data_IF_686456542729
#
_entry.id   IF_686456542729
#
_cell.length_a   1.000
_cell.length_b   1.000
_cell.length_c   1.000
_cell.angle_alpha   90.00
_cell.angle_beta   90.00
_cell.angle_gamma   90.00
#
_symmetry.space_group_name_H-M   'P 1'
#
loop_
_entity.id
_entity.type
_entity.pdbx_description
1 polymer ?
#
# COMPACT_ATOMS: atom_id res chain seq x y z
N UNK A 1 -7.03 -15.17 35.55
CA UNK A 1 -7.69 -14.95 33.91
C UNK A 1 -7.94 -13.29 33.93
N UNK A 2 -6.91 -12.14 33.66
CA UNK A 2 -7.39 -10.91 33.41
C UNK A 2 -8.03 -10.85 31.71
N UNK A 3 -8.93 -10.33 31.90
CA UNK A 3 -10.08 -10.39 30.52
C UNK A 3 -9.82 -8.94 29.82
N UNK A 4 -9.32 -8.93 28.65
CA UNK A 4 -9.31 -7.53 27.98
C UNK A 4 -10.29 -7.55 26.94
N UNK A 5 -10.21 -5.99 27.23
CA UNK A 5 -11.90 -5.84 25.79
C UNK A 5 -10.97 -5.34 24.96
N UNK A 6 -11.50 -5.98 23.53
CA UNK A 6 -11.36 -6.01 22.41
C UNK A 6 -12.14 -4.45 21.69
N UNK A 7 -11.66 -3.95 22.14
CA UNK A 7 -12.74 -2.41 21.39
C UNK A 7 -12.91 -1.97 20.21
N UNK A 8 -12.34 -3.34 18.87
CA UNK A 8 -12.60 -3.52 17.67
C UNK A 8 -14.14 -4.23 17.74
N UNK A 9 -14.05 -5.26 17.92
CA UNK A 9 -15.23 -6.45 18.00
C UNK A 9 -16.02 -5.91 19.37
N UNK A 10 -15.77 -5.43 20.28
CA UNK A 10 -16.52 -4.71 21.12
C UNK A 10 -17.13 -6.27 22.34
N UNK A 11 -15.48 -7.22 22.12
CA UNK A 11 -16.14 -8.74 22.51
C UNK A 11 -14.95 -8.91 23.95
N UNK A 12 -15.06 -9.66 24.52
CA UNK A 12 -14.21 -9.96 25.86
C UNK A 12 -13.34 -11.37 25.36
N UNK A 13 -12.09 -11.46 25.74
CA UNK A 13 -11.13 -12.31 25.72
C UNK A 13 -10.02 -12.09 26.77
N UNK A 14 -9.60 -13.53 26.93
CA UNK A 14 -8.05 -13.96 27.40
C UNK A 14 -7.74 -14.46 27.21
N UNK A 15 -6.46 -14.86 27.34
CA UNK A 15 -5.40 -15.97 26.45
C UNK A 15 -5.37 -17.13 27.89
N UNK A 16 -4.89 -18.02 27.39
CA UNK A 16 -5.28 -19.42 28.69
C UNK A 16 -3.76 -19.73 27.97
N UNK A 17 -2.62 -19.60 28.96
CA UNK A 17 -1.53 -19.75 28.88
C UNK A 17 -1.45 -21.48 29.18
N UNK A 18 -2.15 -22.05 29.97
CA UNK A 18 -2.11 -23.63 30.47
C UNK A 18 -2.37 -24.73 28.80
N UNK A 19 -3.49 -24.09 28.63
CA UNK A 19 -4.01 -24.17 27.16
C UNK A 19 -3.40 -23.83 25.73
N UNK A 20 -2.43 -22.74 25.57
CA UNK A 20 -2.10 -21.76 24.69
C UNK A 20 -3.40 -21.32 23.99
N UNK A 21 -4.76 -21.12 23.84
CA UNK A 21 -5.69 -20.62 23.65
C UNK A 21 -5.68 -19.18 23.53
N UNK A 22 -6.58 -18.60 22.79
CA UNK A 22 -7.90 -17.24 22.94
C UNK A 22 -9.13 -17.81 23.34
N UNK A 23 -9.67 -17.17 24.86
CA UNK A 23 -11.09 -17.75 25.06
C UNK A 23 -11.99 -16.58 24.45
N UNK A 24 -12.89 -16.30 23.99
CA UNK A 24 -13.91 -15.65 24.10
C UNK A 24 -15.29 -15.68 24.96
N UNK A 25 -15.64 -14.69 25.36
CA UNK A 25 -17.10 -14.17 26.19
C UNK A 25 -18.23 -15.19 26.15
N UNK A 26 -17.96 -15.43 24.54
CA UNK A 26 -19.27 -16.32 23.84
C UNK A 26 -18.74 -18.02 24.14
N UNK A 27 -17.56 -18.08 24.83
CA UNK A 27 -16.90 -19.22 24.76
C UNK A 27 -16.13 -19.98 23.29
N UNK A 28 -15.72 -19.26 22.40
CA UNK A 28 -14.96 -19.35 21.25
C UNK A 28 -13.55 -19.82 20.96
N UNK A 29 -13.15 -20.74 20.96
CA UNK A 29 -11.35 -20.92 21.22
C UNK A 29 -10.30 -20.96 20.02
N UNK A 30 -9.14 -20.36 20.32
CA UNK A 30 -8.68 -20.30 19.21
C UNK A 30 -7.31 -20.24 19.42
N UNK A 31 -6.02 -21.55 18.78
CA UNK A 31 -5.01 -21.59 19.38
C UNK A 31 -4.13 -21.02 18.72
N UNK A 32 -2.90 -20.57 19.58
CA UNK A 32 -1.44 -19.46 19.45
C UNK A 32 -1.93 -18.50 18.64
N UNK A 33 -3.19 -17.75 19.11
CA UNK A 33 -3.32 -16.25 18.61
C UNK A 33 -2.71 -15.87 20.00
N UNK A 34 -1.77 -14.79 20.03
CA UNK A 34 -1.23 -14.38 21.18
C UNK A 34 -1.35 -12.53 20.99
N UNK A 35 -1.52 -11.76 19.62
CA UNK A 35 -1.31 -10.80 19.43
C UNK A 35 -2.32 -10.37 18.66
N UNK A 36 -2.86 -9.08 18.58
CA UNK A 36 -3.52 -8.00 17.32
C UNK A 36 -3.11 -8.39 16.07
N UNK A 37 -1.64 -8.76 15.98
CA UNK A 37 -1.18 -8.99 14.50
C UNK A 37 -1.68 -10.21 13.89
N UNK A 38 -1.61 -11.25 14.80
CA UNK A 38 -2.21 -12.47 14.40
C UNK A 38 -3.55 -12.85 14.12
N UNK A 39 -4.82 -11.58 14.94
CA UNK A 39 -5.50 -11.43 15.03
C UNK A 39 -6.28 -10.68 13.78
N UNK A 40 -5.33 -9.53 13.24
CA UNK A 40 -5.12 -9.33 11.76
C UNK A 40 -5.64 -9.80 10.51
N UNK A 41 -4.62 -11.42 10.62
CA UNK A 41 -4.41 -12.22 9.85
C UNK A 41 -6.01 -13.37 9.89
N UNK A 42 -6.22 -13.75 11.35
CA UNK A 42 -7.12 -14.24 11.39
C UNK A 42 -8.57 -13.92 10.93
N UNK A 43 -8.98 -12.76 10.90
CA UNK A 43 -10.01 -11.96 10.38
C UNK A 43 -10.20 -11.84 9.24
N UNK A 44 -8.63 -11.15 8.57
CA UNK A 44 -9.08 -11.64 6.85
C UNK A 44 -9.48 -12.45 5.73
N UNK A 45 -9.15 -13.65 6.76
CA UNK A 45 -9.32 -15.28 6.06
C UNK A 45 -10.69 -15.94 6.21
N UNK A 46 -11.17 -15.50 7.09
CA UNK A 46 -12.78 -16.26 7.35
C UNK A 46 -12.44 -17.71 6.91
N UNK A 47 -11.31 -18.67 7.23
CA UNK A 47 -11.35 -19.75 6.30
C UNK A 47 -10.28 -20.81 7.59
N UNK A 48 -10.98 -22.14 7.03
CA UNK A 48 -10.87 -23.56 8.18
C UNK A 48 -9.30 -23.93 7.84
N UNK A 49 -7.80 -23.01 7.81
CA UNK A 49 -7.29 -23.27 7.47
C UNK A 49 -6.05 -23.22 8.59
N UNK A 50 -5.64 -24.73 8.73
CA UNK A 50 -4.62 -24.85 10.29
C UNK A 50 -3.25 -24.05 10.66
N UNK A 51 -3.14 -23.26 10.86
CA UNK A 51 -2.28 -22.25 11.35
C UNK A 51 -0.49 -23.01 11.94
N UNK A 52 -0.65 -24.04 11.43
CA UNK A 52 0.24 -25.25 12.16
C UNK A 52 1.02 -25.25 10.73
N UNK A 53 0.90 -24.92 9.41
CA UNK A 53 1.88 -25.37 8.22
C UNK A 53 2.40 -23.87 7.72
N UNK A 54 3.57 -23.67 8.28
CA UNK A 54 4.13 -22.38 7.57
C UNK A 54 4.40 -23.04 6.54
N UNK A 55 4.24 -22.08 5.28
CA UNK A 55 4.83 -21.95 3.94
C UNK A 55 6.26 -21.54 4.34
N UNK A 56 7.00 -22.28 5.00
CA UNK A 56 8.68 -21.47 5.19
C UNK A 56 8.92 -21.82 3.05
N UNK A 57 8.70 -20.78 2.76
CA UNK A 57 8.42 -20.81 1.20
C UNK A 57 8.11 -19.62 0.14
N UNK A 58 7.20 -19.01 1.38
CA UNK A 58 6.29 -18.15 0.47
C UNK A 58 6.85 -16.70 0.57
N UNK A 59 7.60 -16.44 1.71
CA UNK A 59 8.53 -15.10 2.64
C UNK A 59 10.01 -15.03 2.75
N UNK A 60 10.69 -13.84 1.83
CA UNK A 60 12.04 -13.50 1.96
C UNK A 60 12.41 -13.40 3.07
N UNK A 61 13.68 -14.10 3.56
CA UNK A 61 14.02 -14.56 4.77
C UNK A 61 14.75 -13.36 5.04
N UNK A 62 15.06 -12.74 4.57
CA UNK A 62 15.65 -11.21 4.81
C UNK A 62 15.40 -9.78 4.29
N UNK A 63 14.86 -8.82 5.96
CA UNK A 63 15.01 -7.62 4.97
C UNK A 63 16.24 -6.61 4.62
N UNK A 64 17.29 -7.75 5.35
CA UNK A 64 18.31 -6.87 5.84
C UNK A 64 19.63 -6.99 4.64
N UNK A 65 19.29 -7.69 3.32
CA UNK A 65 20.29 -8.44 2.78
C UNK A 65 19.86 -6.99 1.60
N UNK A 66 19.11 -6.09 1.27
CA UNK A 66 19.27 -5.62 -0.23
C UNK A 66 20.05 -4.08 -0.33
N UNK A 67 21.09 -4.41 -1.39
CA UNK A 67 21.79 -3.43 -1.78
C UNK A 67 20.81 -2.01 -2.12
N UNK A 68 21.14 -0.80 -1.68
CA UNK A 68 20.27 0.41 -1.29
C UNK A 68 20.14 1.07 -2.27
N UNK A 69 20.89 0.82 -4.02
CA UNK A 69 20.97 1.22 -5.08
C UNK A 69 20.29 0.73 -5.73
N UNK A 70 19.06 1.09 -5.85
CA UNK A 70 18.26 1.02 -7.53
C UNK A 70 19.00 2.11 -8.29
N UNK A 71 19.73 1.53 -9.44
CA UNK A 71 20.71 2.83 -10.00
C UNK A 71 19.68 3.21 -11.12
N UNK A 72 20.20 5.27 -11.31
CA UNK A 72 19.29 5.92 -12.54
C UNK A 72 19.76 5.19 -13.60
N UNK A 73 19.03 4.98 -14.47
CA UNK A 73 19.59 4.48 -15.80
C UNK A 73 19.12 5.74 -16.85
N UNK A 74 19.49 6.29 -17.71
CA UNK A 74 19.47 6.85 -18.64
C UNK A 74 18.27 6.30 -20.01
N UNK A 75 16.96 7.22 -19.74
CA UNK A 75 15.74 7.15 -20.68
C UNK A 75 16.30 7.23 -22.41
N UNK A 76 16.18 6.37 -22.82
CA UNK A 76 16.30 7.26 -24.50
C UNK A 76 14.40 7.23 -25.18
N UNK A 77 14.59 8.85 -25.02
CA UNK A 77 13.35 9.81 -25.36
C UNK A 77 12.75 9.20 -26.96
N UNK A 78 13.79 8.51 -27.68
CA UNK A 78 13.42 8.08 -28.99
C UNK A 78 12.38 6.54 -28.57
N UNK A 79 12.71 5.54 -27.71
CA UNK A 79 12.24 4.61 -27.12
C UNK A 79 10.96 4.46 -26.49
N UNK A 80 10.39 5.49 -25.52
CA UNK A 80 9.77 5.27 -25.00
C UNK A 80 8.58 6.83 -26.06
N UNK A 81 7.50 6.43 -26.44
CA UNK A 81 6.40 7.05 -27.90
C UNK A 81 5.51 7.32 -26.53
N UNK A 82 4.83 8.67 -26.23
CA UNK A 82 4.02 9.57 -25.34
C UNK A 82 2.60 8.58 -26.22
N UNK A 83 1.66 8.21 -25.36
CA UNK A 83 0.21 8.17 -25.84
C UNK A 83 -0.16 9.03 -25.11
N UNK A 84 -0.51 9.17 -23.90
CA UNK A 84 -1.53 9.62 -23.49
C UNK A 84 -1.69 10.38 -22.03
N UNK A 85 -1.99 10.91 -21.38
CA UNK A 85 -2.32 11.47 -20.07
C UNK A 85 -3.08 10.62 -19.22
N UNK A 86 -2.10 9.63 -18.34
CA UNK A 86 -3.35 8.88 -16.94
C UNK A 86 -3.48 9.48 -16.05
N UNK A 87 -2.82 10.95 -15.42
CA UNK A 87 -3.04 11.57 -14.34
C UNK A 87 -2.08 12.69 -14.05
N UNK A 88 -2.39 13.93 -13.89
CA UNK A 88 -1.99 15.10 -13.16
C UNK A 88 -2.23 15.51 -11.70
N UNK A 89 -1.25 15.65 -11.33
CA UNK A 89 -0.89 16.05 -9.56
C UNK A 89 -0.30 16.99 -9.17
N UNK A 90 -0.15 17.73 -8.27
CA UNK A 90 0.29 18.62 -7.62
C UNK A 90 1.89 18.94 -7.83
N UNK A 91 2.27 17.53 -8.08
CA UNK A 91 3.81 17.62 -7.77
C UNK A 91 4.34 16.85 -9.49
N UNK A 92 3.70 15.92 -9.61
CA UNK A 92 4.19 15.42 -10.64
C UNK A 92 3.10 14.99 -11.60
N UNK A 93 3.63 14.65 -12.97
CA UNK A 93 2.67 14.02 -14.35
C UNK A 93 2.90 12.60 -14.48
N UNK A 94 1.23 12.00 -14.69
CA UNK A 94 2.02 10.40 -15.04
C UNK A 94 1.53 10.16 -16.90
N UNK A 95 2.29 9.97 -17.63
CA UNK A 95 1.76 9.82 -18.94
C UNK A 95 2.17 8.29 -19.46
N UNK A 96 1.10 7.94 -20.13
CA UNK A 96 1.25 6.48 -20.92
C UNK A 96 2.07 6.58 -21.89
N UNK A 97 3.23 5.55 -22.01
CA UNK A 97 4.01 5.55 -23.20
C UNK A 97 4.40 4.06 -23.48
N UNK A 98 4.51 4.44 -25.37
CA UNK A 98 5.28 2.64 -25.43
C UNK A 98 6.32 2.45 -25.34
N UNK A 99 6.74 1.59 -25.47
CA UNK A 99 8.24 1.17 -25.26
C UNK A 99 8.26 -0.48 -26.42
N UNK A 100 8.27 0.06 -27.72
CA UNK A 100 7.36 -0.92 -29.11
C UNK A 100 6.12 -1.40 -28.70
N UNK A 101 5.63 -2.90 -27.92
CA UNK A 101 4.51 -3.35 -27.79
C UNK A 101 3.67 -2.86 -26.50
N UNK A 102 4.83 -2.98 -25.33
CA UNK A 102 4.94 -2.48 -24.05
C UNK A 102 4.17 -1.49 -23.69
N UNK A 103 2.73 -1.34 -22.97
CA UNK A 103 2.35 -0.07 -22.49
C UNK A 103 3.45 0.45 -21.11
N UNK A 104 3.53 1.46 -21.08
CA UNK A 104 4.75 2.16 -19.49
C UNK A 104 3.78 2.94 -19.02
N UNK A 105 4.07 3.12 -18.02
CA UNK A 105 3.87 4.71 -17.11
C UNK A 105 4.91 5.29 -16.67
N UNK A 106 4.80 6.54 -17.10
CA UNK A 106 6.03 7.45 -16.52
C UNK A 106 5.58 8.83 -15.91
N UNK A 107 6.06 8.29 -14.75
CA UNK A 107 6.23 9.52 -13.59
C UNK A 107 6.70 10.62 -13.72
N UNK A 108 6.67 11.74 -13.96
CA UNK A 108 7.81 13.18 -14.22
C UNK A 108 7.24 13.93 -13.06
N UNK A 109 8.40 13.87 -12.56
CA UNK A 109 8.64 15.15 -11.27
C UNK A 109 9.41 16.59 -11.86
N UNK A 110 9.15 17.38 -11.56
CA UNK A 110 9.74 18.57 -11.94
C UNK A 110 10.22 19.46 -10.60
N UNK A 111 10.92 19.26 -10.10
CA UNK A 111 11.85 20.36 -9.37
C UNK A 111 12.63 21.32 -9.40
N UNK A 112 12.54 22.26 -8.04
CA UNK A 112 13.36 23.68 -8.78
C UNK A 112 14.59 23.74 -8.01
N UNK A 113 14.93 23.01 -6.97
CA UNK A 113 16.19 22.46 -6.28
C UNK A 113 16.57 20.92 -5.44
N UNK A 114 17.41 20.64 -5.29
CA UNK A 114 17.55 19.07 -4.31
C UNK A 114 17.74 19.62 -3.23
N UNK A 115 17.54 20.71 -2.94
CA UNK A 115 17.84 21.02 -1.37
C UNK A 115 15.96 21.00 -1.13
N UNK A 116 15.13 20.84 -1.58
CA UNK A 116 13.72 21.10 -1.35
C UNK A 116 13.52 19.39 -0.79
N UNK A 117 12.17 19.64 0.42
CA UNK A 117 11.43 18.39 0.48
C UNK A 117 11.16 17.42 -0.22
N UNK A 118 10.89 18.60 -1.17
CA UNK A 118 10.15 17.82 -2.58
C UNK A 118 11.06 16.53 -2.76
N UNK A 119 12.44 16.97 -2.92
CA UNK A 119 13.24 15.82 -3.95
C UNK A 119 13.86 14.83 -2.33
N UNK A 120 13.54 14.75 -1.28
CA UNK A 120 13.92 13.92 -0.30
C UNK A 120 12.92 12.83 -0.29
N UNK A 121 11.49 13.45 -0.66
CA UNK A 121 10.18 12.27 -1.15
C UNK A 121 10.35 11.75 -2.39
N UNK A 122 10.64 12.29 -3.21
CA UNK A 122 11.26 11.31 -4.48
C UNK A 122 12.10 10.82 -4.23
N UNK A 123 13.17 10.99 -3.68
CA UNK A 123 14.09 9.70 -3.43
C UNK A 123 13.84 8.49 -2.36
N UNK A 124 12.56 9.22 -1.44
CA UNK A 124 12.09 7.93 -0.65
C UNK A 124 11.27 6.86 -1.49
N UNK A 125 10.52 7.41 -2.35
CA UNK A 125 9.63 6.55 -3.04
C UNK A 125 10.54 5.71 -3.93
N UNK A 126 11.37 6.52 -4.80
CA UNK A 126 12.05 5.59 -5.44
C UNK A 126 13.01 4.34 -4.51
N UNK A 127 13.32 4.79 -3.50
CA UNK A 127 14.14 3.57 -2.77
C UNK A 127 12.62 2.73 -1.99
N UNK A 128 11.78 2.96 -1.89
CA UNK A 128 10.34 2.25 -1.44
C UNK A 128 10.03 1.37 -2.81
N UNK A 129 9.64 1.91 -3.94
CA UNK A 129 9.24 1.22 -4.75
C UNK A 129 9.96 0.39 -5.31
N UNK A 130 11.57 0.55 -5.27
CA UNK A 130 12.55 0.25 -6.22
C UNK A 130 12.75 -1.19 -4.64
N UNK A 131 12.42 -1.51 -3.79
CA UNK A 131 12.77 -2.38 -2.67
C UNK A 131 11.50 -3.29 -2.75
N UNK A 132 10.66 -2.64 -3.13
CA UNK A 132 9.50 -3.80 -2.86
C UNK A 132 9.28 -4.48 -4.62
N UNK A 133 9.31 -3.79 -5.37
CA UNK A 133 9.70 -4.03 -7.00
C UNK A 133 10.43 -5.27 -7.44
N UNK A 134 11.61 -6.00 -5.93
CA UNK A 134 12.56 -6.65 -6.80
C UNK A 134 11.35 -8.34 -6.24
N UNK A 135 10.46 -8.21 -5.36
CA UNK A 135 9.48 -9.14 -5.12
C UNK A 135 8.93 -9.38 -6.49
N UNK A 136 8.41 -10.65 -7.00
CA UNK A 136 7.62 -11.26 -7.72
C UNK A 136 6.53 -11.16 -7.72
N UNK A 137 6.08 -11.19 -5.93
CA UNK A 137 4.78 -11.26 -5.72
C UNK A 137 4.58 -9.82 -5.43
N UNK A 138 5.14 -8.70 -5.83
CA UNK A 138 4.54 -7.11 -5.81
C UNK A 138 3.98 -6.83 -7.10
N UNK A 139 4.26 -7.36 -8.05
CA UNK A 139 3.40 -7.22 -8.99
C UNK A 139 2.36 -7.37 -9.30
N UNK A 140 1.69 -8.03 -8.79
CA UNK A 140 0.46 -8.54 -8.31
C UNK A 140 -0.63 -8.01 -7.66
N UNK A 141 0.00 -6.89 -6.89
CA UNK A 141 -0.32 -6.04 -5.86
C UNK A 141 -0.19 -4.65 -5.96
N UNK A 142 0.76 -3.90 -6.37
CA UNK A 142 1.00 -2.64 -6.50
C UNK A 142 1.92 -2.32 -8.17
N UNK A 143 1.45 -1.61 -8.24
CA UNK A 143 2.33 -0.57 -9.46
C UNK A 143 3.80 -0.45 -9.01
N UNK A 144 4.96 -1.35 -9.91
CA UNK A 144 5.96 -1.33 -10.10
C UNK A 144 6.86 -0.84 -10.86
N UNK A 145 7.81 -0.20 -9.57
CA UNK A 145 9.02 0.62 -10.40
C UNK A 145 9.95 -0.53 -11.24
N UNK A 146 9.88 0.18 -12.63
CA UNK A 146 11.09 -0.81 -13.62
C UNK A 146 12.31 -0.18 -13.38
N UNK A 147 12.18 1.16 -14.09
CA UNK A 147 13.69 2.23 -13.60
C UNK A 147 13.30 3.24 -13.25
N UNK A 148 14.34 4.20 -13.06
CA UNK A 148 13.86 5.49 -12.93
C UNK A 148 15.38 6.34 -13.98
N UNK A 149 15.00 7.39 -13.84
CA UNK A 149 16.03 8.50 -14.71
C UNK A 149 16.48 9.89 -13.71
N UNK A 150 17.43 10.65 -13.68
CA UNK A 150 17.19 12.00 -13.02
C UNK A 150 17.85 12.86 -14.40
N UNK A 151 17.41 13.80 -14.81
CA UNK A 151 18.26 15.07 -15.76
C UNK A 151 17.88 15.93 -15.11
N UNK A 152 19.15 15.92 -14.52
CA UNK A 152 19.59 17.03 -13.37
C UNK A 152 19.91 18.63 -14.59
N UNK A 153 20.09 18.79 -15.69
CA UNK A 153 19.75 19.79 -16.99
C UNK A 153 18.27 20.15 -16.73
N UNK A 154 17.29 19.61 -17.09
CA UNK A 154 16.37 19.48 -17.38
C UNK A 154 15.28 20.10 -15.98
N UNK A 155 15.51 19.66 -14.93
CA UNK A 155 15.67 19.58 -13.23
C UNK A 155 14.13 18.63 -13.39
N UNK A 156 14.50 17.25 -13.90
CA UNK A 156 13.65 16.14 -14.05
C UNK A 156 13.99 15.10 -13.56
N UNK A 157 12.68 14.38 -12.67
CA UNK A 157 13.03 12.62 -12.47
C UNK A 157 11.88 11.86 -12.95
N UNK A 158 12.38 11.17 -14.08
CA UNK A 158 11.21 9.80 -14.60
C UNK A 158 11.06 8.78 -13.63
N UNK A 159 10.29 8.69 -13.20
CA UNK A 159 10.26 6.62 -12.46
C UNK A 159 8.93 6.07 -13.81
N UNK A 160 9.98 5.07 -14.20
CA UNK A 160 9.05 4.00 -15.27
C UNK A 160 8.43 3.10 -14.90
N UNK A 161 7.01 2.94 -14.83
CA UNK A 161 6.50 1.87 -14.24
C UNK A 161 5.41 0.80 -14.87
N UNK A 162 4.96 -0.01 -13.81
CA UNK A 162 4.19 -0.81 -14.92
C UNK A 162 3.25 -1.71 -13.70
N UNK A 163 1.75 -2.23 -13.97
CA UNK A 163 1.20 -2.18 -15.28
C UNK A 163 0.41 -0.82 -15.81
N UNK A 164 0.28 -0.63 -16.49
CA UNK A 164 -1.05 0.48 -16.47
C UNK A 164 -2.00 0.47 -16.90
N UNK A 165 -2.48 0.87 -15.74
CA UNK A 165 -4.05 0.34 -15.38
C UNK A 165 -5.42 1.21 -16.02
N UNK A 166 -6.47 0.51 -16.11
CA UNK A 166 -7.15 1.25 -16.78
C UNK A 166 -8.46 2.42 -16.13
N UNK A 167 -8.04 2.86 -15.06
CA UNK A 167 -8.28 3.97 -13.80
C UNK A 167 -8.06 3.19 -12.49
N UNK A 168 -8.24 4.50 -11.73
CA UNK A 168 -8.18 4.27 -10.67
C UNK A 168 -9.38 3.54 -9.81
N UNK A 169 -9.96 3.12 -8.44
CA UNK A 169 -10.96 2.72 -8.03
C UNK A 169 -12.07 3.77 -8.30
N UNK A 170 -11.80 5.69 -7.88
CA UNK A 170 -12.57 6.63 -7.69
C UNK A 170 -13.00 6.95 -9.40
N UNK A 171 -12.23 6.67 -10.08
CA UNK A 171 -12.73 6.26 -11.87
C UNK A 171 -14.27 5.52 -11.88
N UNK A 172 -13.70 4.57 -11.19
CA UNK A 172 -14.54 3.40 -11.38
C UNK A 172 -15.83 3.46 -10.63
N UNK A 173 -15.71 4.07 -9.47
CA UNK A 173 -16.81 4.64 -8.28
C UNK A 173 -17.62 5.60 -8.84
N UNK A 174 -17.12 6.49 -9.74
CA UNK A 174 -18.36 7.92 -10.62
C UNK A 174 -18.65 7.49 -11.50
N UNK A 175 -18.51 6.38 -12.29
CA UNK A 175 -18.96 6.08 -13.10
C UNK A 175 -20.45 5.23 -13.13
N UNK A 176 -20.28 5.18 -12.03
CA UNK A 176 -21.54 3.87 -11.70
C UNK A 176 -22.78 5.21 -11.11
N UNK A 177 -22.68 6.66 -11.18
CA UNK A 177 -23.55 7.81 -11.18
C UNK A 177 -24.09 8.12 -12.75
N UNK A 178 -23.23 7.64 -13.56
CA UNK A 178 -23.78 7.60 -14.93
C UNK A 178 -24.92 6.51 -15.50
N UNK A 179 -26.10 6.64 -15.72
CA UNK A 179 -27.18 6.04 -15.72
C UNK A 179 -27.12 5.15 -17.30
N UNK A 180 -25.91 4.92 -18.11
CA UNK A 180 -25.64 4.58 -19.21
C UNK A 180 -24.74 3.18 -18.79
N UNK A 181 -24.41 3.33 -17.52
CA UNK A 181 -23.04 2.00 -16.99
C UNK A 181 -23.64 1.10 -16.42
N UNK A 182 -22.93 -0.48 -16.65
CA UNK A 182 -23.12 -1.39 -15.73
C UNK A 182 -22.54 -1.19 -14.12
N UNK A 183 -23.64 -1.72 -13.34
CA UNK A 183 -23.63 -1.22 -11.84
C UNK A 183 -22.38 -2.62 -11.72
N UNK A 184 -20.83 -1.96 -10.82
CA UNK A 184 -19.99 -2.85 -10.32
C UNK A 184 -20.89 -4.03 -9.33
N UNK A 185 -20.84 -5.12 -9.51
CA UNK A 185 -20.81 -5.92 -8.80
C UNK A 185 -20.17 -6.30 -7.91
N UNK A 186 -21.17 -6.47 -6.77
CA UNK A 186 -20.35 -6.54 -5.09
C UNK A 186 -19.21 -8.08 -4.98
N UNK A 187 -19.66 -9.14 -6.09
CA UNK A 187 -18.49 -9.81 -6.21
C UNK A 187 -17.26 -8.78 -6.75
N UNK A 188 -17.33 -7.72 -7.27
CA UNK A 188 -16.00 -7.63 -7.61
C UNK A 188 -15.21 -6.77 -7.02
N UNK A 189 -15.85 -5.68 -5.50
CA UNK A 189 -15.37 -4.87 -4.53
C UNK A 189 -14.96 -6.40 -3.59
N UNK A 190 -15.60 -7.40 -3.24
CA UNK A 190 -14.82 -8.16 -2.66
C UNK A 190 -14.06 -8.68 -2.87
N UNK A 191 -13.63 -9.36 -4.11
CA UNK A 191 -12.07 -9.52 -4.76
C UNK A 191 -11.53 -8.08 -4.58
N UNK A 192 -11.68 -7.35 -5.13
CA UNK A 192 -10.79 -6.57 -4.76
C UNK A 192 -10.51 -6.19 -3.85
N UNK A 193 -11.34 -5.99 -2.43
CA UNK A 193 -10.79 -5.86 -1.02
C UNK A 193 -9.57 -7.23 -0.96
N UNK A 194 -10.27 -8.09 -0.96
CA UNK A 194 -9.54 -9.16 -1.13
C UNK A 194 -7.64 -9.32 -1.40
N UNK A 195 -7.45 -8.42 -3.02
CA UNK A 195 -6.53 -8.22 -3.53
C UNK A 195 -5.37 -6.85 -2.57
N UNK A 196 -6.35 -6.08 -2.32
CA UNK A 196 -6.04 -5.08 -1.53
C UNK A 196 -5.13 -5.53 0.01
N UNK A 197 -6.34 -6.23 0.45
CA UNK A 197 -5.55 -6.56 2.33
C UNK A 197 -4.09 -7.05 1.77
N UNK A 198 -4.25 -8.35 0.71
CA UNK A 198 -2.80 -9.04 0.98
C UNK A 198 -2.21 -8.14 0.17
N UNK A 199 -2.12 -6.98 -0.78
CA UNK A 199 -1.00 -6.10 -0.59
C UNK A 199 -0.65 -5.62 -0.07
N UNK A 200 -1.33 -4.95 1.21
CA UNK A 200 -1.01 -4.21 2.48
C UNK A 200 -0.77 -5.42 3.38
N UNK A 201 -0.59 -6.49 3.75
CA UNK A 201 -0.02 -7.44 4.22
C UNK A 201 1.40 -7.59 3.61
N UNK A 202 1.99 -7.48 2.30
CA UNK A 202 3.05 -7.53 1.52
C UNK A 202 3.81 -6.47 2.29
N UNK A 203 3.31 -5.07 1.94
CA UNK A 203 3.92 -3.97 2.34
C UNK A 203 4.22 -3.91 3.87
N UNK A 204 3.14 -3.61 4.27
CA UNK A 204 3.38 -3.93 6.27
C UNK A 204 4.80 -5.03 6.53
N UNK A 205 4.67 -6.11 5.73
CA UNK A 205 6.09 -7.01 6.15
C UNK A 205 7.42 -6.37 5.92
N UNK A 206 7.30 -5.76 4.32
CA UNK A 206 8.85 -5.50 4.24
C UNK A 206 8.68 -3.91 4.61
N UNK A 207 8.18 -3.90 5.79
CA UNK A 207 8.35 -2.38 7.08
C UNK A 207 8.42 -1.13 6.52
N UNK A 208 7.25 -1.18 5.61
CA UNK A 208 6.55 -0.03 4.76
C UNK A 208 5.14 0.32 5.08
N UNK A 209 5.21 1.70 5.41
CA UNK A 209 3.58 1.95 5.46
C UNK A 209 3.22 2.78 4.05
N UNK A 210 2.00 2.69 3.54
CA UNK A 210 1.91 3.28 2.45
C UNK A 210 1.60 4.88 2.79
N UNK A 211 0.73 5.12 4.40
CA UNK A 211 0.36 6.74 4.56
C UNK A 211 -0.83 7.57 3.91
N UNK A 212 -0.73 6.79 2.27
CA UNK A 212 -2.53 7.33 1.52
C UNK A 212 -2.74 6.31 0.53
N UNK A 213 -3.52 5.77 1.45
CA UNK A 213 -4.66 4.62 1.39
C UNK A 213 -6.01 5.61 1.06
N UNK A 214 -6.16 5.83 -0.52
CA UNK A 214 -7.56 6.46 -0.92
C UNK A 214 -7.88 6.05 -2.02
N UNK A 215 -9.34 5.76 -2.47
CA UNK A 215 -9.64 5.48 -3.74
C UNK A 215 -9.12 6.29 -5.04
N UNK A 216 -8.24 6.85 -5.05
CA UNK A 216 -7.59 7.59 -6.41
C UNK A 216 -6.30 6.86 -6.27
N UNK A 217 -5.59 6.75 -5.28
CA UNK A 217 -4.17 5.66 -5.17
C UNK A 217 -4.24 4.04 -5.22
N UNK A 218 -5.73 3.72 -5.82
CA UNK A 218 -6.34 2.42 -5.70
C UNK A 218 -6.07 2.29 -7.42
N UNK A 219 -5.64 1.58 -8.16
CA UNK A 219 -5.58 1.13 -9.48
C UNK A 219 -6.19 0.08 -9.51
N UNK A 220 -7.03 -0.11 -11.09
CA UNK A 220 -7.97 -1.16 -11.62
C UNK A 220 -6.98 -1.74 -12.81
N UNK A 221 -6.65 -3.20 -12.84
CA UNK A 221 -5.76 -3.82 -13.31
C UNK A 221 -6.52 -5.32 -13.91
N UNK A 222 -6.23 -5.17 -15.11
CA UNK A 222 -7.10 -6.44 -15.97
C UNK A 222 -7.97 -7.17 -14.19
N UNK A 223 -9.19 -6.11 -14.30
CA UNK A 223 -9.70 -6.93 -13.23
C UNK A 223 -9.27 -6.96 -11.75
N UNK A 224 -8.16 -6.63 -11.11
CA UNK A 224 -7.60 -6.52 -9.63
C UNK A 224 -7.76 -5.07 -9.51
N UNK A 225 -7.09 -4.98 -8.56
CA UNK A 225 -7.36 -3.61 -7.27
C UNK A 225 -5.74 -3.61 -6.71
N UNK A 226 -4.94 -2.49 -7.87
CA UNK A 226 -3.63 -2.46 -6.96
C UNK A 226 -2.82 -1.54 -6.27
N UNK A 227 -2.01 -1.06 -5.76
CA UNK A 227 -1.88 0.06 -5.34
C UNK A 227 -1.05 0.52 -5.84
N UNK A 228 -1.08 1.90 -5.58
CA UNK A 228 -0.13 3.16 -6.12
C UNK A 228 0.07 4.24 -5.60
N UNK A 229 0.99 5.37 -6.00
CA UNK A 229 1.86 6.46 -5.38
C UNK A 229 2.02 6.06 -4.22
N UNK A 230 3.86 5.94 -3.65
CA UNK A 230 4.27 5.59 -2.75
C UNK A 230 5.08 7.29 -2.26
N UNK A 231 4.39 8.46 -3.03
CA UNK A 231 5.12 9.46 -2.53
C UNK A 231 4.84 9.98 -0.83
N UNK A 232 4.44 9.50 -0.24
CA UNK A 232 4.10 9.75 0.86
C UNK A 232 4.68 8.38 1.85
N UNK A 233 4.75 7.43 1.05
CA UNK A 233 5.25 6.29 1.97
C UNK A 233 6.66 6.15 2.97
N UNK A 234 6.91 5.66 4.21
CA UNK A 234 7.37 5.32 5.08
C UNK A 234 8.50 3.76 5.25
N UNK A 235 9.39 4.26 4.95
CA UNK A 235 10.20 2.87 5.25
C UNK A 235 10.30 3.10 7.33
N UNK A 236 10.14 2.12 7.87
CA UNK A 236 10.16 1.95 9.58
C UNK A 236 11.06 0.88 9.74
N UNK A 237 11.80 0.54 11.20
CA UNK A 237 12.50 -0.41 11.26
C UNK A 237 11.58 -1.50 12.71
N UNK A 238 11.29 -2.29 12.01
CA UNK A 238 10.20 -3.30 12.65
C UNK A 238 11.07 -3.77 13.97
N UNK A 239 12.13 -4.05 14.00
CA UNK A 239 13.00 -4.51 15.11
C UNK A 239 12.71 -2.98 16.37
N UNK A 240 12.67 -2.03 16.09
CA UNK A 240 13.15 -0.45 17.18
C UNK A 240 11.37 -0.17 17.46
N UNK A 241 10.48 -0.32 16.57
CA UNK A 241 8.79 0.02 16.38
C UNK A 241 8.18 -1.19 15.80
N UNK A 242 7.74 -2.55 16.34
CA UNK A 242 7.19 -3.63 15.69
C UNK A 242 5.77 -3.02 14.81
N UNK A 243 5.44 -2.35 15.36
CA UNK A 243 3.97 -1.90 14.61
C UNK A 243 4.68 -0.79 13.64
N UNK A 244 5.47 -0.37 13.11
CA UNK A 244 5.62 1.08 12.36
C UNK A 244 5.38 2.39 13.37
N UNK A 245 5.09 2.67 14.49
CA UNK A 245 4.35 3.54 15.47
C UNK A 245 5.58 4.83 15.11
N UNK A 246 5.22 5.92 15.30
CA UNK A 246 6.24 7.14 15.04
C UNK A 246 5.78 8.65 15.13
N UNK A 247 5.86 9.59 15.39
CA UNK A 247 6.00 10.67 15.53
C UNK A 247 6.60 11.27 14.60
N UNK A 248 5.33 12.00 13.39
CA UNK A 248 6.80 12.99 12.17
C UNK A 248 6.43 14.39 12.59
N UNK A 249 6.46 15.61 13.20
CA UNK A 249 5.71 16.64 13.64
C UNK A 249 5.82 17.11 11.94
N UNK A 250 6.23 16.96 11.34
CA UNK A 250 6.47 17.69 10.16
C UNK A 250 5.66 17.59 8.86
N UNK A 251 5.16 16.19 9.49
CA UNK A 251 4.33 15.46 8.55
C UNK A 251 2.73 15.47 8.69
N UNK A 252 2.13 16.91 9.92
CA UNK A 252 1.09 17.00 10.16
C UNK A 252 0.10 17.85 9.11
N UNK A 253 0.36 17.98 7.73
CA UNK A 253 -0.31 18.20 6.91
C UNK A 253 -1.85 17.66 6.82
N UNK A 254 -2.36 16.56 6.67
CA UNK A 254 -3.23 15.67 5.65
C UNK A 254 -4.40 14.88 6.99
N UNK A 255 -4.68 16.23 8.39
CA UNK A 255 -5.79 15.87 8.90
C UNK A 255 -7.23 16.04 8.06
N UNK A 256 -7.21 16.60 6.74
CA UNK A 256 -8.55 17.05 6.13
C UNK A 256 -8.20 15.66 4.92
N UNK A 257 -7.85 14.56 5.16
CA UNK A 257 -8.19 13.33 4.55
C UNK A 257 -9.44 12.73 5.32
N UNK A 258 -10.75 12.49 4.46
CA UNK A 258 -11.37 11.83 4.69
C UNK A 258 -11.59 9.84 5.09
N UNK A 259 -9.85 9.90 4.62
CA UNK A 259 -9.52 8.58 4.95
C UNK A 259 -8.65 8.40 5.99
N UNK A 260 -8.06 9.33 6.84
CA UNK A 260 -7.31 9.56 8.10
C UNK A 260 -8.10 8.35 9.09
N UNK A 261 -7.18 7.53 10.02
CA UNK A 261 -7.24 7.32 11.32
C UNK A 261 -7.32 8.56 12.48
N UNK A 262 -8.53 7.74 13.26
CA UNK A 262 -9.02 8.80 14.59
C UNK A 262 -7.30 9.40 15.24
N UNK A 263 -6.32 8.77 15.08
CA UNK A 263 -5.24 8.45 16.20
C UNK A 263 -4.10 9.71 14.78
N UNK A 264 -4.38 9.89 13.56
CA UNK A 264 -4.25 10.77 12.72
C UNK A 264 -4.58 11.95 13.23
N UNK A 265 -5.83 12.17 13.01
CA UNK A 265 -6.97 13.40 13.07
C UNK A 265 -6.24 13.83 14.46
N UNK A 266 -6.24 12.90 15.81
CA UNK A 266 -5.95 13.18 16.96
C UNK A 266 -4.45 13.92 17.56
N UNK A 267 -3.61 13.84 16.27
CA UNK A 267 -2.06 13.90 16.56
C UNK A 267 -1.57 12.77 17.04
N UNK A 268 -1.85 11.79 17.40
CA UNK A 268 -0.97 10.63 17.39
C UNK A 268 -0.15 9.74 16.85
N UNK A 269 0.26 9.37 17.45
CA UNK A 269 1.78 8.48 16.42
C UNK A 269 0.71 7.82 15.07
N UNK A 270 1.37 7.89 13.99
CA UNK A 270 0.51 6.81 12.97
C UNK A 270 1.23 5.45 12.61
N UNK A 271 0.39 4.49 12.78
CA UNK A 271 1.01 3.20 12.89
C UNK A 271 0.86 2.69 11.19
N UNK A 272 0.85 1.21 11.32
CA UNK A 272 0.77 0.10 10.26
C UNK A 272 -0.96 0.15 10.04
N UNK A 273 -1.66 0.02 11.50
CA UNK A 273 -2.88 0.48 11.79
C UNK A 273 -4.12 1.65 11.16
N UNK A 274 -3.43 2.38 10.89
CA UNK A 274 -3.92 3.67 10.66
C UNK A 274 -3.93 3.67 9.16
N UNK A 275 -3.20 2.44 8.27
CA UNK A 275 -3.10 2.00 6.61
C UNK A 275 -4.78 1.79 6.84
N UNK A 276 -4.72 0.69 7.52
CA UNK A 276 -6.04 -0.16 7.74
C UNK A 276 -6.84 0.00 7.89
N UNK A 277 -6.99 1.00 8.70
CA UNK A 277 -8.51 1.99 8.41
C UNK A 277 -8.41 2.84 7.61
N UNK A 278 -7.57 3.63 6.42
CA UNK A 278 -7.80 4.20 5.54
C UNK A 278 -8.53 2.84 4.44
N UNK A 279 -7.52 1.72 4.50
CA UNK A 279 -8.26 0.61 3.27
C UNK A 279 -9.62 0.46 4.03
N UNK A 280 -9.97 -0.06 5.22
CA UNK A 280 -11.67 -0.01 5.44
C UNK A 280 -12.85 1.41 5.14
N UNK A 281 -12.16 2.54 4.98
CA UNK A 281 -13.12 3.42 4.13
C UNK A 281 -13.01 3.38 3.06
N UNK A 282 -11.92 3.09 2.24
CA UNK A 282 -11.84 3.06 0.57
C UNK A 282 -13.26 1.61 0.62
N UNK A 283 -12.86 0.77 1.30
CA UNK A 283 -13.99 -0.22 0.93
C UNK A 283 -15.14 0.43 1.31
N UNK A 284 -15.51 1.14 2.34
CA UNK A 284 -17.20 1.32 2.52
C UNK A 284 -17.57 2.61 1.53
N UNK A 285 -16.80 3.01 0.64
CA UNK A 285 -17.20 4.05 -0.49
C UNK A 285 -18.31 2.78 -1.45
N UNK A 286 -19.86 3.38 -1.16
CA UNK A 286 -20.56 2.38 -2.26
C UNK A 286 -21.75 3.85 -2.81
#
# INVERSE_FOLDING_TARGET
MDWTLDEQARRYYYYDDDTNETVYDDGRRFEGVRSDMEWGRAILLDAPYDIHEHPTGLFPERADEFSTSFPSEPLDEARYKFVRNLGEGTQATVGEYKDGKEALAIKTYQFQSSTNELYHNIQREIEIMGRLSRHEEAHDYMVSLIRWHKDPEKHEIKLVMSPVAEGSLCDLLLRQFDETTEVIGEQFLLNAIGNLAQGLAFIHLSSIRHKDINTQNVLIHEGRAIYADFGTSLIFNCLISPTGASFNPTESTLYENAYAAPEIVDGAPRSTKSDVFSLGCASLVR
#
